data_IF_258978480969
#
_entry.id   IF_258978480969
#
_cell.length_a   1.000
_cell.length_b   1.000
_cell.length_c   1.000
_cell.angle_alpha   90.00
_cell.angle_beta   90.00
_cell.angle_gamma   90.00
#
_symmetry.space_group_name_H-M   'P 1'
#
loop_
_entity.id
_entity.type
_entity.pdbx_description
1 polymer ?
#
# COMPACT_ATOMS: atom_id res chain seq x y z
N UNK A 1 -4.54 14.77 0.46
CA UNK A 1 -5.73 14.34 0.62
C UNK A 1 -5.66 13.65 1.82
N UNK A 2 -6.90 14.30 2.62
CA UNK A 2 -7.48 13.32 3.99
C UNK A 2 -7.84 12.14 3.44
N UNK A 3 -7.39 10.82 4.15
CA UNK A 3 -7.91 9.70 3.83
C UNK A 3 -9.00 9.69 4.47
N UNK A 4 -10.22 9.35 4.16
CA UNK A 4 -11.23 8.40 5.11
C UNK A 4 -11.10 7.69 5.70
N UNK A 5 -10.34 6.86 5.70
CA UNK A 5 -10.48 5.61 6.45
C UNK A 5 -8.66 4.99 6.02
N UNK A 6 -8.30 4.13 7.00
CA UNK A 6 -7.23 3.52 6.62
C UNK A 6 -6.70 2.61 5.46
N UNK A 7 -5.91 2.69 4.36
CA UNK A 7 -5.87 2.04 3.47
C UNK A 7 -4.44 1.48 3.35
N UNK A 8 -4.60 0.48 2.81
CA UNK A 8 -3.53 -0.60 2.77
C UNK A 8 -3.29 -0.54 0.92
N UNK A 9 -2.26 -0.11 0.76
CA UNK A 9 -1.65 -0.67 -0.63
C UNK A 9 -0.97 -1.49 -0.87
N UNK A 10 -0.76 -2.21 -2.26
CA UNK A 10 -0.50 -3.71 -2.66
C UNK A 10 -0.30 -3.70 -3.87
N UNK A 11 0.66 -3.94 -4.63
CA UNK A 11 1.10 -4.23 -5.96
C UNK A 11 0.16 -5.35 -6.30
N UNK A 12 -0.67 -5.11 -8.08
CA UNK A 12 -1.46 -6.57 -8.20
C UNK A 12 -0.79 -7.66 -8.93
N UNK A 13 -0.76 -8.30 -8.54
CA UNK A 13 -0.37 -9.52 -9.21
C UNK A 13 -1.22 -10.05 -10.37
N UNK A 14 -0.59 -10.86 -11.15
CA UNK A 14 0.74 -10.96 -11.84
C UNK A 14 1.36 -9.91 -12.34
N UNK A 15 2.25 -9.60 -12.24
CA UNK A 15 2.94 -7.93 -12.76
C UNK A 15 4.40 -8.27 -14.28
N UNK A 16 4.33 -7.96 -15.24
CA UNK A 16 5.76 -7.82 -15.69
C UNK A 16 6.45 -6.88 -15.64
N UNK A 17 7.89 -7.34 -15.50
CA UNK A 17 9.42 -6.03 -15.25
C UNK A 17 9.76 -5.92 -16.91
N UNK A 18 10.26 -4.64 -17.31
CA UNK A 18 10.61 -5.23 -18.76
C UNK A 18 12.11 -5.37 -18.14
N UNK A 19 12.66 -5.27 -16.95
CA UNK A 19 14.04 -5.76 -17.03
C UNK A 19 14.18 -7.49 -16.55
N UNK A 20 13.41 -8.17 -16.77
CA UNK A 20 12.94 -9.62 -16.21
C UNK A 20 12.03 -10.04 -17.44
N UNK A 21 12.12 -11.90 -17.18
CA UNK A 21 11.83 -12.61 -18.20
C UNK A 21 10.19 -13.17 -17.37
N UNK A 22 9.62 -13.06 -18.06
CA UNK A 22 8.20 -13.94 -17.05
C UNK A 22 7.11 -13.29 -16.30
N UNK A 23 6.33 -13.52 -15.61
CA UNK A 23 5.16 -13.03 -14.87
C UNK A 23 5.57 -13.56 -13.58
N UNK A 24 5.57 -12.16 -12.56
CA UNK A 24 6.49 -11.89 -11.11
C UNK A 24 5.31 -11.43 -10.16
N UNK A 25 5.44 -11.38 -9.25
CA UNK A 25 4.70 -10.93 -8.11
C UNK A 25 5.43 -10.63 -6.66
N UNK A 26 5.08 -9.80 -6.02
CA UNK A 26 5.35 -9.12 -4.97
C UNK A 26 5.36 -10.08 -3.86
N UNK A 27 6.48 -10.61 -3.24
CA UNK A 27 6.02 -11.49 -2.09
C UNK A 27 5.59 -10.98 -0.92
N UNK A 28 6.12 -9.76 -0.39
CA UNK A 28 4.79 -9.06 1.04
C UNK A 28 3.34 -8.68 0.74
N UNK A 29 3.36 -8.48 -0.66
CA UNK A 29 2.28 -7.87 -1.18
C UNK A 29 1.27 -9.25 -0.72
N UNK A 30 2.11 -10.15 -1.69
CA UNK A 30 1.28 -11.57 -1.38
C UNK A 30 0.42 -12.33 -0.08
N UNK A 31 1.53 -12.01 0.97
CA UNK A 31 1.70 -11.91 2.24
C UNK A 31 0.43 -11.13 2.94
N UNK A 32 0.16 -10.00 2.64
CA UNK A 32 -0.62 -9.47 2.91
C UNK A 32 -2.12 -9.78 1.96
N UNK A 33 -2.33 -10.14 0.88
CA UNK A 33 -3.26 -10.62 0.07
C UNK A 33 -4.07 -11.78 0.59
N UNK A 34 -3.12 -12.57 1.08
CA UNK A 34 -3.28 -14.04 1.81
C UNK A 34 -3.83 -13.69 3.49
N UNK A 35 -3.21 -12.50 3.98
CA UNK A 35 -3.65 -12.36 5.39
C UNK A 35 -5.01 -11.52 5.58
N UNK A 36 -5.50 -11.09 4.13
CA UNK A 36 -6.89 -10.37 4.34
C UNK A 36 -8.06 -11.87 3.41
N UNK A 37 -7.32 -12.64 2.85
CA UNK A 37 -8.19 -13.79 2.69
C UNK A 37 -8.60 -14.56 3.96
N UNK A 38 -7.60 -14.87 4.63
CA UNK A 38 -7.61 -15.08 5.90
C UNK A 38 -8.46 -14.99 7.33
N UNK A 39 -8.51 -13.46 6.89
CA UNK A 39 -8.92 -12.33 8.02
C UNK A 39 -10.10 -11.80 7.56
N UNK A 40 -11.10 -12.02 6.78
CA UNK A 40 -12.53 -10.95 6.08
C UNK A 40 -13.00 -10.19 6.93
N UNK A 41 -12.96 -10.13 7.83
CA UNK A 41 -12.84 -9.07 9.02
C UNK A 41 -11.66 -7.73 8.94
N UNK A 42 -10.53 -7.73 8.70
CA UNK A 42 -9.20 -7.02 8.44
C UNK A 42 -9.76 -6.41 6.76
N UNK A 43 -9.91 -7.13 5.87
CA UNK A 43 -10.73 -6.48 4.58
C UNK A 43 -11.61 -5.66 5.08
N UNK A 44 -12.71 -5.90 5.47
CA UNK A 44 -13.53 -5.19 6.11
C UNK A 44 -12.96 -3.93 6.97
N UNK A 45 -12.42 -3.79 7.54
CA UNK A 45 -12.06 -2.72 8.50
C UNK A 45 -11.03 -1.65 7.77
N UNK A 46 -10.32 -2.13 6.84
CA UNK A 46 -9.53 -1.14 5.82
C UNK A 46 -10.11 -0.78 4.31
N UNK A 47 -9.84 0.01 3.41
CA UNK A 47 -9.51 0.09 2.41
C UNK A 47 -8.48 -0.93 1.47
N UNK A 48 -8.64 -1.70 0.61
CA UNK A 48 -7.53 -2.13 -0.28
C UNK A 48 -7.42 -1.39 -1.40
N UNK A 49 -6.35 -1.02 -1.97
CA UNK A 49 -5.71 -0.62 -3.21
C UNK A 49 -4.93 -1.31 -3.82
N UNK A 50 -5.19 -1.66 -4.65
CA UNK A 50 -4.07 -2.74 -5.70
C UNK A 50 -3.57 -1.99 -6.76
N UNK A 51 -2.72 -1.72 -6.77
CA UNK A 51 -2.29 -0.61 -8.16
C UNK A 51 -1.11 -1.33 -9.24
N UNK A 52 -0.80 -1.67 -10.19
CA UNK A 52 0.16 -1.43 -10.94
C UNK A 52 1.41 -1.67 -10.97
N UNK A 53 2.14 -2.53 -11.08
CA UNK A 53 3.86 -2.48 -11.00
C UNK A 53 4.81 -1.27 -11.10
N UNK A 54 4.36 -0.69 -12.19
CA UNK A 54 5.03 0.15 -13.03
C UNK A 54 5.27 1.17 -12.09
N UNK A 55 6.05 2.49 -11.77
CA UNK A 55 6.45 3.77 -11.20
C UNK A 55 5.98 4.64 -12.55
N UNK A 56 5.93 5.77 -11.95
CA UNK A 56 4.74 6.47 -10.54
C UNK A 56 3.72 5.62 -9.89
N UNK A 57 3.68 5.36 -9.27
CA UNK A 57 2.74 5.00 -8.25
C UNK A 57 1.69 6.28 -7.37
N UNK A 58 0.52 6.57 -8.94
CA UNK A 58 0.64 8.07 -8.80
C UNK A 58 -0.45 7.92 -7.11
N UNK A 59 -1.54 7.12 -7.06
CA UNK A 59 -2.69 6.79 -5.95
C UNK A 59 -1.61 6.67 -4.48
N UNK A 60 -0.67 6.16 -4.69
CA UNK A 60 0.96 5.84 -3.57
C UNK A 60 0.91 7.33 -3.19
N UNK A 61 1.41 8.01 -3.95
CA UNK A 61 2.32 9.05 -4.24
C UNK A 61 1.56 10.48 -3.49
N UNK A 62 -0.09 10.35 -4.12
CA UNK A 62 -1.20 11.15 -3.60
C UNK A 62 -1.47 11.11 -1.87
N UNK A 63 -1.23 9.82 -1.29
CA UNK A 63 -1.13 9.62 0.44
C UNK A 63 -0.39 9.88 0.41
N UNK A 64 0.57 9.39 0.35
CA UNK A 64 2.05 9.39 1.50
C UNK A 64 3.37 10.49 0.47
N UNK A 65 3.24 10.74 -0.67
CA UNK A 65 4.64 11.34 -1.23
C UNK A 65 5.09 10.89 -2.06
N UNK A 66 6.16 11.60 -2.85
CA UNK A 66 6.95 10.73 -3.96
C UNK A 66 7.72 9.46 -4.16
N UNK A 67 8.72 10.14 -2.51
CA UNK A 67 9.84 9.25 -2.22
C UNK A 67 9.31 7.75 -1.66
N UNK A 68 8.18 7.82 -1.40
CA UNK A 68 7.25 6.65 -0.61
C UNK A 68 6.22 5.76 -1.39
N UNK A 69 6.99 4.93 -2.46
CA UNK A 69 6.38 4.22 -3.29
C UNK A 69 6.88 3.17 -2.97
N UNK A 70 7.19 2.50 -2.26
CA UNK A 70 7.17 1.13 -1.88
C UNK A 70 6.12 0.32 -1.32
N UNK A 71 5.75 -0.82 -1.88
CA UNK A 71 4.72 -1.83 -1.45
C UNK A 71 4.87 -2.99 -0.43
N UNK A 72 4.11 -3.42 0.33
CA UNK A 72 2.98 -2.71 0.77
C UNK A 72 3.02 -1.95 1.74
N UNK A 73 2.24 -1.07 1.76
CA UNK A 73 1.97 0.13 2.25
C UNK A 73 0.51 0.50 3.48
N UNK A 74 0.72 0.35 4.67
CA UNK A 74 -0.46 0.81 5.20
C UNK A 74 -0.37 2.22 5.60
N UNK A 75 -1.38 2.82 4.86
CA UNK A 75 -1.19 4.41 5.60
C UNK A 75 -2.64 4.55 6.15
N UNK A 76 -2.33 5.00 7.14
CA UNK A 76 -3.30 5.46 8.69
C UNK A 76 -4.45 6.85 8.38
N UNK A 77 -5.45 6.79 8.39
CA UNK A 77 -6.12 8.24 7.82
C UNK A 77 -6.68 8.83 9.53
N UNK A 78 -6.04 7.87 10.66
CA UNK A 78 -6.16 8.62 11.83
C UNK A 78 -4.46 8.52 12.54
N UNK A 79 -3.65 9.60 12.62
CA UNK A 79 -2.70 9.68 13.29
C UNK A 79 -2.42 9.33 14.72
N UNK A 80 -3.62 9.77 15.34
CA UNK A 80 -4.07 9.82 16.71
C UNK A 80 -3.74 8.07 17.25
N UNK A 81 -3.60 7.10 16.21
CA UNK A 81 -3.87 5.81 16.17
C UNK A 81 -2.59 5.35 15.73
N UNK A 82 -1.64 6.01 15.24
CA UNK A 82 -0.17 5.50 14.94
C UNK A 82 0.15 4.84 15.85
N UNK A 83 1.13 3.80 15.78
CA UNK A 83 1.97 2.96 16.18
C UNK A 83 2.89 3.72 16.41
N UNK A 84 4.27 3.90 17.70
CA UNK A 84 5.15 4.55 17.83
C UNK A 84 6.36 4.67 16.58
N UNK A 85 6.70 3.92 16.23
CA UNK A 85 7.08 3.18 15.13
C UNK A 85 6.66 3.97 13.43
N UNK A 86 5.10 4.13 13.37
CA UNK A 86 5.09 4.87 12.05
C UNK A 86 6.01 5.77 11.51
N UNK A 87 6.40 6.00 10.68
CA UNK A 87 6.69 7.16 9.76
C UNK A 87 5.77 8.37 9.28
N UNK A 88 5.73 9.04 9.48
CA UNK A 88 5.13 10.69 9.02
C UNK A 88 5.40 11.11 8.12
N UNK A 89 4.50 11.25 7.46
CA UNK A 89 4.35 12.26 6.13
C UNK A 89 3.72 13.29 5.96
N UNK A 90 4.63 14.25 5.29
CA UNK A 90 3.72 15.78 5.25
C UNK A 90 3.78 16.76 6.26
N UNK A 91 4.69 16.61 7.29
CA UNK A 91 5.26 17.38 8.03
C UNK A 91 5.86 18.62 7.33
N UNK A 92 5.57 19.65 6.63
CA UNK A 92 5.88 21.14 6.70
C UNK A 92 4.66 21.50 6.30
N UNK A 93 4.57 22.88 6.78
CA UNK A 93 3.31 23.56 6.72
C UNK A 93 3.41 24.20 5.28
#
# INVERSE_FOLDING_TARGET
MSLKRDTLFILRAPFEDPALEGTWFCTSCATMEGMLLANPQWARAIDVVRTAYPRPRREVIAAIGEENQALPALVLADVTKAPADALMFGSTP
#
